data_IF_493035441690
#
_entry.id   IF_493035441690
#
_cell.length_a   1.000
_cell.length_b   1.000
_cell.length_c   1.000
_cell.angle_alpha   90.00
_cell.angle_beta   90.00
_cell.angle_gamma   90.00
#
_symmetry.space_group_name_H-M   'P 1'
#
loop_
_entity.id
_entity.type
_entity.pdbx_description
1 polymer ?
#
# COMPACT_ATOMS: atom_id res chain seq x y z
N UNK A 1 -46.72 -79.05 9.47
CA UNK A 1 -46.32 -78.86 10.45
C UNK A 1 -45.22 -79.45 11.24
N UNK A 2 -44.30 -78.75 12.23
CA UNK A 2 -43.47 -78.87 12.91
C UNK A 2 -42.39 -78.12 12.06
N UNK A 3 -41.08 -77.73 12.17
CA UNK A 3 -40.46 -77.14 13.65
C UNK A 3 -38.84 -77.21 13.32
N UNK A 4 -38.21 -76.62 14.41
CA UNK A 4 -36.85 -76.23 15.24
C UNK A 4 -35.81 -76.45 13.96
N UNK A 5 -35.01 -75.40 13.98
CA UNK A 5 -33.78 -75.18 14.97
C UNK A 5 -32.42 -75.70 13.79
N UNK A 6 -31.14 -75.14 13.81
CA UNK A 6 -30.23 -75.11 14.15
C UNK A 6 -28.93 -74.20 13.93
N UNK A 7 -28.37 -73.70 14.38
CA UNK A 7 -26.87 -73.07 14.06
C UNK A 7 -25.85 -73.35 13.62
N UNK A 8 -24.63 -73.13 14.16
CA UNK A 8 -23.78 -71.77 13.56
C UNK A 8 -22.38 -72.01 12.33
N UNK A 9 -22.55 -70.93 11.49
CA UNK A 9 -21.16 -71.35 10.99
C UNK A 9 -20.62 -69.95 10.50
N UNK A 10 -19.27 -69.52 11.15
CA UNK A 10 -18.84 -68.38 10.60
C UNK A 10 -18.03 -68.38 9.74
N UNK A 11 -17.86 -66.83 9.28
CA UNK A 11 -16.46 -66.39 8.51
C UNK A 11 -17.17 -66.38 6.87
N UNK A 12 -17.76 -65.29 5.80
CA UNK A 12 -16.67 -64.55 5.55
C UNK A 12 -17.25 -63.40 5.06
N UNK A 13 -16.64 -61.99 4.91
CA UNK A 13 -16.90 -60.89 5.13
C UNK A 13 -18.07 -60.37 3.80
N UNK A 14 -19.32 -60.12 3.74
CA UNK A 14 -19.87 -59.38 2.86
C UNK A 14 -20.09 -57.87 3.65
N UNK A 15 -18.99 -57.23 3.70
CA UNK A 15 -19.48 -55.57 4.13
C UNK A 15 -19.06 -54.97 3.04
N UNK A 16 -18.54 -55.52 2.25
CA UNK A 16 -17.39 -54.60 1.47
C UNK A 16 -17.88 -54.29 -0.01
N UNK A 17 -19.47 -53.99 -0.41
CA UNK A 17 -19.51 -53.63 -1.70
C UNK A 17 -21.29 -52.85 -2.05
N UNK A 18 -21.53 -51.86 -0.99
CA UNK A 18 -22.52 -50.92 -1.48
C UNK A 18 -22.21 -49.53 -0.10
N UNK A 19 -21.01 -48.96 -0.58
CA UNK A 19 -20.64 -47.86 -1.06
C UNK A 19 -20.92 -46.99 -1.98
N UNK A 20 -21.91 -45.70 -2.17
CA UNK A 20 -22.35 -45.42 -3.70
C UNK A 20 -21.51 -43.76 -3.87
N UNK A 21 -21.06 -43.90 -5.11
CA UNK A 21 -20.92 -42.28 -5.28
C UNK A 21 -20.85 -41.02 -5.00
N UNK A 22 -20.50 -40.61 -4.27
CA UNK A 22 -20.66 -39.00 -3.10
C UNK A 22 -20.00 -37.79 -4.55
N UNK A 23 -20.97 -37.67 -5.57
CA UNK A 23 -20.48 -35.99 -5.81
C UNK A 23 -18.93 -35.54 -6.58
N UNK A 24 -18.68 -35.31 -7.37
CA UNK A 24 -17.58 -34.70 -8.03
C UNK A 24 -17.83 -33.00 -7.68
N UNK A 25 -17.69 -32.97 -6.49
CA UNK A 25 -17.03 -31.44 -6.14
C UNK A 25 -16.36 -30.90 -7.48
N UNK A 26 -16.77 -30.12 -8.32
CA UNK A 26 -16.05 -29.24 -9.03
C UNK A 26 -15.31 -28.40 -8.22
N UNK A 27 -13.65 -27.88 -8.17
CA UNK A 27 -13.12 -27.44 -7.18
C UNK A 27 -13.64 -25.63 -7.88
N UNK A 28 -13.57 -25.11 -7.13
CA UNK A 28 -14.05 -23.67 -7.05
C UNK A 28 -12.94 -23.02 -8.01
N UNK A 29 -13.67 -21.89 -9.40
CA UNK A 29 -13.20 -21.61 -9.80
C UNK A 29 -11.57 -20.66 -9.41
N UNK A 30 -10.72 -20.87 -9.57
CA UNK A 30 -9.56 -19.98 -8.82
C UNK A 30 -9.67 -18.58 -8.82
N UNK A 31 -9.67 -17.99 -7.78
CA UNK A 31 -9.67 -16.71 -7.82
C UNK A 31 -8.97 -16.02 -8.59
N UNK A 32 -9.03 -14.99 -9.46
CA UNK A 32 -8.02 -14.37 -10.54
C UNK A 32 -6.70 -13.28 -9.34
N UNK A 33 -5.99 -13.78 -9.81
CA UNK A 33 -4.42 -13.21 -8.99
C UNK A 33 -4.58 -11.62 -8.80
N UNK A 34 -4.31 -11.41 -7.51
CA UNK A 34 -4.58 -9.79 -7.24
C UNK A 34 -4.01 -8.67 -8.16
N UNK A 35 -4.41 -7.87 -8.19
CA UNK A 35 -3.39 -6.61 -9.31
C UNK A 35 -2.08 -6.48 -8.53
N UNK A 36 -1.10 -6.54 -9.17
CA UNK A 36 0.17 -6.17 -8.74
C UNK A 36 0.41 -4.93 -8.19
N UNK A 37 0.93 -5.26 -6.77
CA UNK A 37 0.97 -3.66 -5.68
C UNK A 37 1.93 -2.33 -6.45
N UNK A 38 2.03 -1.45 -6.31
CA UNK A 38 2.79 -0.43 -6.55
C UNK A 38 3.96 -0.42 -6.13
N UNK A 39 4.70 -0.52 -6.82
CA UNK A 39 6.18 -0.11 -6.18
C UNK A 39 6.55 0.99 -6.99
N UNK A 40 7.45 1.48 -6.33
CA UNK A 40 8.21 3.13 -6.86
C UNK A 40 9.17 2.70 -7.00
N UNK A 41 10.33 3.39 -7.70
CA UNK A 41 11.43 3.77 -8.34
C UNK A 41 12.51 4.44 -7.01
N UNK A 42 13.52 3.42 -6.81
CA UNK A 42 14.53 3.18 -5.97
C UNK A 42 15.21 4.68 -6.04
N UNK A 43 15.27 5.45 -7.34
CA UNK A 43 15.78 6.50 -7.41
C UNK A 43 15.19 7.15 -8.78
N UNK A 44 14.21 7.90 -8.41
CA UNK A 44 13.54 8.22 -9.43
C UNK A 44 14.28 9.81 -9.82
N UNK A 45 13.74 10.53 -11.06
CA UNK A 45 14.57 11.71 -12.26
C UNK A 45 13.52 12.46 -12.35
N UNK A 46 13.64 13.61 -12.06
CA UNK A 46 12.77 14.58 -12.71
C UNK A 46 13.20 16.13 -12.47
N UNK A 47 13.44 16.99 -13.51
CA UNK A 47 13.88 17.96 -13.66
C UNK A 47 12.56 19.00 -12.78
N UNK A 48 13.25 20.15 -12.31
CA UNK A 48 12.59 21.21 -11.93
C UNK A 48 11.20 21.98 -12.60
N UNK A 49 11.87 22.37 -13.87
CA UNK A 49 10.38 22.51 -14.69
C UNK A 49 9.73 21.40 -15.17
N UNK A 50 9.88 19.99 -15.38
CA UNK A 50 8.79 19.32 -15.14
C UNK A 50 7.82 19.52 -13.99
N UNK A 51 8.16 19.30 -13.21
CA UNK A 51 7.93 19.40 -11.84
C UNK A 51 6.95 19.99 -11.47
N UNK A 52 7.37 21.88 -11.99
CA UNK A 52 6.31 22.53 -12.06
C UNK A 52 5.02 22.72 -12.97
N UNK A 53 5.31 22.34 -14.21
CA UNK A 53 4.97 22.19 -15.21
C UNK A 53 3.47 21.17 -14.92
N UNK A 54 3.80 19.70 -14.31
CA UNK A 54 2.78 18.61 -14.07
C UNK A 54 2.13 18.97 -12.94
N UNK A 55 2.63 19.72 -11.77
CA UNK A 55 1.77 20.03 -10.72
C UNK A 55 0.90 20.83 -10.91
N UNK A 56 0.98 21.59 -11.95
CA UNK A 56 0.70 22.44 -12.13
C UNK A 56 -1.11 21.92 -12.78
N UNK A 57 -0.89 20.69 -13.99
CA UNK A 57 -2.03 20.24 -14.82
C UNK A 57 -2.54 18.94 -14.21
N UNK A 58 -1.51 17.98 -13.12
CA UNK A 58 -2.13 16.90 -12.66
C UNK A 58 -3.18 16.57 -11.34
N UNK A 59 -4.58 16.80 -11.60
CA UNK A 59 -5.17 16.17 -11.05
C UNK A 59 -4.69 15.32 -9.24
N UNK A 60 -5.61 16.10 -8.47
CA UNK A 60 -5.25 15.38 -7.27
C UNK A 60 -5.54 13.80 -7.08
N UNK A 61 -4.96 13.13 -5.66
CA UNK A 61 -5.16 11.67 -6.06
C UNK A 61 -6.11 11.58 -5.28
N UNK A 62 -6.97 10.20 -4.99
CA UNK A 62 -8.25 10.31 -4.34
C UNK A 62 -8.49 10.68 -3.00
N UNK A 63 -7.63 10.24 -2.07
CA UNK A 63 -7.26 10.90 -0.54
C UNK A 63 -7.03 12.50 -0.59
N UNK A 64 -6.56 13.31 -1.47
CA UNK A 64 -6.24 14.55 -2.24
C UNK A 64 -7.64 15.54 -2.44
N UNK A 65 -8.58 14.84 -3.20
CA UNK A 65 -9.48 15.67 -3.75
C UNK A 65 -9.97 16.81 -3.17
N UNK A 66 -10.58 16.59 -1.78
CA UNK A 66 -11.19 16.70 -1.02
C UNK A 66 -10.40 18.55 -0.10
N UNK A 67 -8.94 18.23 -0.28
CA UNK A 67 -7.61 19.65 0.06
C UNK A 67 -6.87 18.24 0.66
N UNK A 68 -6.13 18.82 1.20
CA UNK A 68 -4.96 18.67 2.13
C UNK A 68 -4.92 17.27 3.19
N UNK A 69 -4.71 16.01 2.34
CA UNK A 69 -4.54 14.80 3.83
C UNK A 69 -3.71 15.25 4.98
N UNK A 70 -4.10 14.97 5.86
CA UNK A 70 -3.56 14.65 7.15
C UNK A 70 -2.50 13.43 7.40
N UNK A 71 -1.39 13.51 7.59
CA UNK A 71 -0.57 12.30 7.97
C UNK A 71 0.17 12.10 9.40
N UNK A 72 0.16 10.88 9.83
CA UNK A 72 0.89 11.12 11.12
C UNK A 72 2.55 10.87 10.79
N UNK A 73 3.52 11.52 12.10
CA UNK A 73 4.54 11.23 12.06
C UNK A 73 4.91 10.49 12.96
N UNK A 74 6.57 9.71 13.78
CA UNK A 74 7.19 9.20 14.62
C UNK A 74 6.88 9.93 15.93
N UNK A 75 6.95 9.18 17.14
CA UNK A 75 7.03 9.60 18.49
C UNK A 75 7.82 10.94 18.65
N UNK A 76 9.20 10.54 17.98
CA UNK A 76 10.25 11.13 17.96
C UNK A 76 10.73 12.95 16.92
N UNK A 77 9.41 13.16 16.12
CA UNK A 77 10.22 13.71 15.02
C UNK A 77 10.29 14.87 15.46
N UNK A 78 9.73 15.51 16.60
CA UNK A 78 10.25 16.51 16.87
C UNK A 78 11.69 16.94 17.29
N UNK A 79 12.17 16.17 17.96
CA UNK A 79 13.52 16.08 18.53
C UNK A 79 14.62 15.75 17.24
N UNK A 80 13.77 14.95 15.99
CA UNK A 80 14.81 14.82 15.04
C UNK A 80 15.07 16.28 14.10
N UNK A 81 13.28 16.59 13.28
CA UNK A 81 13.24 17.36 12.57
C UNK A 81 13.34 18.70 12.49
N UNK A 82 14.45 19.12 13.59
CA UNK A 82 14.79 20.50 13.00
C UNK A 82 15.23 21.61 12.39
N UNK A 83 15.29 20.59 11.35
CA UNK A 83 15.76 20.91 9.64
C UNK A 83 15.10 20.17 8.91
N UNK A 84 15.16 20.22 7.80
CA UNK A 84 14.32 19.63 6.61
C UNK A 84 14.78 18.15 6.13
N UNK A 85 16.57 17.94 6.19
CA UNK A 85 17.50 16.99 5.60
C UNK A 85 17.16 15.50 6.19
N UNK A 86 16.60 14.84 7.50
CA UNK A 86 16.45 14.03 8.24
C UNK A 86 15.07 13.22 7.15
N UNK A 87 14.08 14.65 7.36
CA UNK A 87 12.70 13.51 6.81
C UNK A 87 13.55 13.22 5.00
N UNK A 88 14.08 14.19 4.47
CA UNK A 88 14.58 13.95 2.95
C UNK A 88 14.99 12.35 2.43
N UNK A 89 16.16 12.32 3.95
CA UNK A 89 17.08 11.40 3.74
C UNK A 89 15.81 10.27 3.98
N UNK A 90 15.40 9.98 4.84
CA UNK A 90 14.36 8.68 5.42
C UNK A 90 13.45 8.91 4.37
N UNK A 91 12.64 10.00 3.34
CA UNK A 91 11.67 9.44 2.27
C UNK A 91 12.11 8.97 1.01
N UNK A 92 13.73 9.33 0.88
CA UNK A 92 14.57 8.51 -0.08
C UNK A 92 14.65 7.05 -0.06
N UNK A 93 14.74 6.64 0.78
CA UNK A 93 15.00 5.38 1.51
C UNK A 93 13.62 4.34 1.05
N UNK A 94 12.27 4.92 0.73
CA UNK A 94 11.00 4.47 0.38
C UNK A 94 11.07 4.73 -1.19
N UNK A 95 11.63 5.64 -1.79
CA UNK A 95 11.26 6.01 -3.51
C UNK A 95 11.05 7.38 -3.69
N UNK A 96 10.86 8.44 -2.52
CA UNK A 96 10.51 9.83 -2.89
C UNK A 96 11.98 10.52 -2.50
N UNK A 97 12.30 10.99 -3.87
CA UNK A 97 13.53 11.92 -4.10
C UNK A 97 12.60 13.13 -4.14
N UNK A 98 13.54 14.53 -3.34
CA UNK A 98 13.19 15.59 -3.17
C UNK A 98 13.17 16.77 -3.98
N UNK A 99 12.80 17.74 -4.99
CA UNK A 99 12.83 18.48 -5.37
C UNK A 99 13.20 19.78 -5.15
N UNK A 100 12.29 19.89 -3.94
CA UNK A 100 12.67 21.26 -2.96
C UNK A 100 12.28 21.20 -1.88
N UNK A 101 13.07 21.39 -0.13
CA UNK A 101 12.80 21.64 0.45
C UNK A 101 13.04 23.06 1.50
N UNK A 102 12.71 23.42 2.12
CA UNK A 102 12.83 24.68 3.59
C UNK A 102 12.06 25.08 4.62
N UNK A 103 12.39 25.66 5.56
CA UNK A 103 11.71 26.86 6.17
C UNK A 103 12.15 25.63 7.56
N UNK A 104 11.49 26.04 9.04
CA UNK A 104 11.80 25.47 10.11
C UNK A 104 10.44 24.98 10.81
N UNK A 105 10.48 24.26 11.45
CA UNK A 105 9.59 24.57 12.75
C UNK A 105 9.12 25.39 13.59
N UNK A 106 7.68 25.69 13.03
CA UNK A 106 6.70 24.14 13.29
C UNK A 106 5.92 24.40 11.74
N UNK A 107 6.63 24.62 10.35
CA UNK A 107 6.45 24.80 9.24
C UNK A 107 7.78 24.43 7.79
N UNK A 108 7.63 23.08 8.07
CA UNK A 108 9.10 22.49 7.28
C UNK A 108 8.06 22.56 5.91
N UNK A 109 8.37 23.16 4.74
CA UNK A 109 7.86 22.73 3.26
C UNK A 109 8.83 21.60 2.79
N UNK A 110 8.17 20.72 1.88
CA UNK A 110 8.86 20.08 1.01
C UNK A 110 8.12 19.96 -0.65
N UNK A 111 8.88 19.54 -1.38
CA UNK A 111 8.30 19.41 -2.53
C UNK A 111 8.89 17.93 -2.63
N UNK A 112 8.29 16.67 -2.69
CA UNK A 112 8.62 15.75 -3.08
C UNK A 112 7.89 15.06 -4.68
N UNK A 113 8.97 13.54 -5.47
CA UNK A 113 8.46 12.91 -6.53
C UNK A 113 8.68 11.62 -6.32
N UNK A 114 7.89 10.85 -6.86
CA UNK A 114 8.11 9.69 -6.96
C UNK A 114 7.81 9.34 -8.27
N UNK A 115 7.99 7.99 -8.50
CA UNK A 115 7.75 7.13 -9.91
C UNK A 115 7.22 5.70 -10.01
N UNK A 116 6.53 5.61 -10.64
CA UNK A 116 6.13 3.58 -10.82
C UNK A 116 7.63 2.74 -11.42
N UNK A 117 7.43 1.86 -10.44
CA UNK A 117 8.82 1.23 -10.79
C UNK A 117 8.55 0.51 -12.08
N UNK A 118 7.44 0.33 -12.77
CA UNK A 118 7.31 -0.23 -14.16
C UNK A 118 7.36 0.90 -14.98
N UNK A 119 7.63 2.31 -14.77
CA UNK A 119 7.51 3.37 -15.71
C UNK A 119 6.46 3.98 -15.53
N UNK A 120 5.38 3.29 -15.40
CA UNK A 120 3.44 4.22 -15.86
C UNK A 120 2.91 4.68 -14.36
N UNK A 121 3.82 5.51 -14.44
CA UNK A 121 2.94 7.30 -13.46
C UNK A 121 4.32 7.46 -12.17
N UNK A 122 3.50 9.16 -12.44
CA UNK A 122 3.96 10.21 -12.16
C UNK A 122 3.46 10.70 -10.59
N UNK A 123 3.97 10.58 -9.29
CA UNK A 123 3.59 10.97 -7.95
C UNK A 123 4.26 12.17 -7.59
N UNK A 124 3.50 13.55 -7.22
CA UNK A 124 4.03 14.40 -6.99
C UNK A 124 3.46 15.00 -5.67
N UNK A 125 4.32 15.28 -4.68
CA UNK A 125 4.00 15.77 -3.21
C UNK A 125 3.91 16.97 -3.01
N UNK A 126 2.49 17.79 -2.43
CA UNK A 126 4.02 18.96 -1.43
C UNK A 126 3.57 18.31 -0.62
N UNK A 127 4.39 19.12 1.17
CA UNK A 127 3.95 18.23 2.50
C UNK A 127 4.32 19.93 3.09
N UNK A 128 3.33 20.41 3.93
CA UNK A 128 3.71 21.17 4.61
C UNK A 128 4.06 20.18 6.71
N UNK A 129 5.19 19.78 7.07
CA UNK A 129 5.04 19.35 8.55
C UNK A 129 5.17 20.63 9.62
N UNK A 130 4.49 19.97 10.45
CA UNK A 130 4.52 20.50 11.72
C UNK A 130 5.38 19.18 12.90
N UNK A 131 6.56 19.44 13.37
CA UNK A 131 6.95 18.08 13.86
C UNK A 131 6.28 17.90 15.41
N UNK A 132 5.90 19.23 16.05
CA UNK A 132 5.58 19.39 17.37
C UNK A 132 4.14 18.58 17.43
N UNK A 133 3.31 18.83 16.26
CA UNK A 133 2.17 18.55 15.94
C UNK A 133 2.49 16.71 15.62
N UNK A 134 3.21 16.41 15.94
CA UNK A 134 3.62 14.92 14.65
C UNK A 134 2.86 15.10 13.58
N UNK A 135 2.55 15.86 12.77
CA UNK A 135 1.43 16.21 11.71
C UNK A 135 2.04 16.41 10.90
N UNK A 136 1.82 16.21 9.17
CA UNK A 136 2.00 16.75 8.21
C UNK A 136 0.99 16.65 7.39
N UNK A 137 0.44 18.00 6.70
CA UNK A 137 -0.91 18.33 5.54
C UNK A 137 -0.05 18.03 4.25
N UNK A 138 -0.34 17.34 3.32
CA UNK A 138 -0.21 16.22 2.46
C UNK A 138 -1.29 16.90 0.89
N UNK A 139 -0.52 17.20 -0.29
CA UNK A 139 -1.06 17.12 -1.22
C UNK A 139 -0.24 16.27 -2.13
N UNK A 140 -0.81 14.92 -2.72
CA UNK A 140 -0.56 14.28 -3.87
C UNK A 140 -1.20 14.39 -5.15
N UNK A 141 -0.53 14.79 -6.30
CA UNK A 141 -1.18 14.68 -7.37
C UNK A 141 -0.20 13.48 -8.33
N UNK A 142 -1.10 13.07 -9.08
CA UNK A 142 -0.80 11.55 -10.30
C UNK A 142 -1.54 12.05 -11.25
N UNK A 143 -0.93 11.07 -12.12
CA UNK A 143 -1.26 10.74 -13.62
C UNK A 143 -1.70 9.10 -13.64
N UNK A 144 -1.46 8.36 -12.59
CA UNK A 144 -1.38 6.61 -12.60
C UNK A 144 -2.72 6.39 -11.94
N UNK A 145 -3.63 7.40 -12.02
CA UNK A 145 -5.32 6.86 -12.08
C UNK A 145 -5.09 6.99 -10.86
N UNK A 146 -6.54 6.71 -10.60
CA UNK A 146 -7.61 6.93 -8.55
C UNK A 146 -6.48 5.37 -7.80
N UNK A 147 -6.17 4.41 -8.13
CA UNK A 147 -5.99 3.28 -7.18
C UNK A 147 -4.10 3.49 -6.96
N UNK A 148 -3.57 4.03 -8.12
CA UNK A 148 -2.20 3.94 -7.91
C UNK A 148 -2.42 5.50 -7.10
N UNK A 149 -2.79 5.97 -7.39
CA UNK A 149 -3.02 7.70 -6.30
C UNK A 149 -2.68 6.67 -5.11
N UNK A 150 -4.07 6.16 -4.74
CA UNK A 150 -3.86 5.90 -3.20
C UNK A 150 -3.36 4.73 -2.71
N UNK A 151 -2.51 3.55 -3.54
CA UNK A 151 -1.29 3.30 -3.23
C UNK A 151 -0.36 4.05 -2.55
N UNK A 152 -0.10 5.16 -3.23
CA UNK A 152 1.21 5.79 -3.05
C UNK A 152 0.57 6.89 -1.98
N UNK A 153 -0.60 7.28 -1.79
CA UNK A 153 -0.50 8.02 -0.30
C UNK A 153 -0.63 6.82 0.45
N UNK A 154 -0.88 5.56 0.47
CA UNK A 154 -0.68 4.38 1.43
C UNK A 154 1.23 4.72 2.05
N UNK A 155 1.84 4.33 1.05
CA UNK A 155 3.09 3.91 1.24
C UNK A 155 3.78 5.67 1.87
N UNK A 156 3.18 6.66 1.38
CA UNK A 156 3.86 7.85 2.19
C UNK A 156 3.28 7.52 3.26
N UNK A 157 2.18 7.57 3.36
CA UNK A 157 1.91 7.96 5.09
C UNK A 157 2.42 6.74 6.32
N UNK A 158 2.68 5.74 5.54
CA UNK A 158 3.26 4.36 6.51
C UNK A 158 5.12 4.76 6.70
N UNK A 159 5.54 5.65 5.38
CA UNK A 159 6.85 6.55 5.43
C UNK A 159 6.86 7.49 6.20
N UNK A 160 5.84 8.00 6.62
CA UNK A 160 5.61 9.33 7.35
C UNK A 160 6.16 8.61 8.93
N UNK A 161 5.08 7.45 9.53
CA UNK A 161 4.40 7.23 10.35
C UNK A 161 6.12 6.44 10.97
N UNK A 162 6.46 6.03 10.26
CA UNK A 162 7.70 5.21 10.33
C UNK A 162 8.98 6.50 10.62
N UNK A 163 8.59 7.58 10.43
CA UNK A 163 9.78 8.06 10.38
C UNK A 163 9.89 8.86 12.07
N UNK A 164 11.14 8.55 12.70
CA UNK A 164 11.69 8.76 13.80
C UNK A 164 10.17 8.09 14.61
N UNK A 165 9.75 6.94 14.61
CA UNK A 165 9.39 6.07 15.06
C UNK A 165 9.92 5.58 16.51
#
# INVERSE_FOLDING_TARGET
>A
GGGGGSGPGSSHNLLDLLDVPMDSASPPPAAPPPPPALALRPAPSLDAATFQARWAALPPAPGCISGPRVLTLGANASAVLTAPAPLVSHLATRGFATMASGGAPPAIKYYFYAQAADGAGLFLVEAVVNPAARAARVVLKTDAGAQRGAAAEDILAEAMASFAA
#
